data_IF_541102214324
#
_entry.id   IF_541102214324
#
_cell.length_a   1.000
_cell.length_b   1.000
_cell.length_c   1.000
_cell.angle_alpha   90.00
_cell.angle_beta   90.00
_cell.angle_gamma   90.00
#
_symmetry.space_group_name_H-M   'P 1'
#
loop_
_entity.id
_entity.type
_entity.pdbx_description
1 polymer ?
#
# COMPACT_ATOMS: atom_id res chain seq x y z
N UNK A 1 -6.94 -17.59 7.56
CA UNK A 1 -7.54 -16.94 8.29
C UNK A 1 -8.04 -15.58 7.13
N UNK A 2 -8.73 -15.33 6.87
CA UNK A 2 -9.22 -14.49 5.71
C UNK A 2 -8.40 -12.89 6.78
N UNK A 3 -8.22 -11.86 6.06
CA UNK A 3 -7.66 -10.96 6.66
C UNK A 3 -8.62 -10.31 7.42
N UNK A 4 -9.65 -10.06 6.56
CA UNK A 4 -11.04 -9.66 6.93
C UNK A 4 -11.84 -10.12 8.20
N UNK A 5 -11.86 -11.46 8.33
CA UNK A 5 -12.00 -12.08 9.44
C UNK A 5 -11.21 -11.85 10.75
N UNK A 6 -9.61 -11.96 10.96
CA UNK A 6 -8.96 -10.98 12.23
C UNK A 6 -9.54 -9.84 12.54
N UNK A 7 -9.37 -8.68 11.28
CA UNK A 7 -9.99 -7.95 11.92
C UNK A 7 -11.24 -7.63 12.37
N UNK A 8 -11.91 -8.27 12.28
CA UNK A 8 -13.44 -8.52 12.69
C UNK A 8 -13.71 -8.82 13.41
N UNK A 9 -12.69 -10.13 14.45
CA UNK A 9 -12.43 -10.78 15.62
C UNK A 9 -12.14 -10.24 16.32
N UNK A 10 -10.92 -9.05 16.16
CA UNK A 10 -10.39 -8.13 16.73
C UNK A 10 -11.42 -7.03 17.43
N UNK A 11 -11.78 -6.55 16.36
CA UNK A 11 -13.30 -5.41 16.58
C UNK A 11 -14.36 -5.91 17.43
N UNK A 12 -14.43 -7.02 17.43
CA UNK A 12 -15.47 -8.18 18.44
C UNK A 12 -14.90 -8.20 19.97
N UNK A 13 -13.62 -8.31 19.80
CA UNK A 13 -12.78 -8.48 21.38
C UNK A 13 -12.79 -6.62 22.17
N UNK A 14 -12.42 -5.71 20.93
CA UNK A 14 -12.53 -4.22 21.57
C UNK A 14 -13.59 -3.84 21.75
N UNK A 15 -14.88 -4.48 21.19
CA UNK A 15 -16.17 -4.02 21.79
C UNK A 15 -16.64 -4.31 23.03
N UNK A 16 -15.87 -5.31 23.32
CA UNK A 16 -16.41 -6.87 25.00
C UNK A 16 -15.57 -5.76 25.66
N UNK A 17 -14.06 -5.64 25.43
CA UNK A 17 -13.39 -5.07 26.54
C UNK A 17 -13.88 -3.63 26.89
N UNK A 18 -14.01 -2.87 25.83
CA UNK A 18 -14.89 -1.21 26.18
C UNK A 18 -16.61 -1.71 26.37
N UNK A 19 -16.98 -2.63 27.00
CA UNK A 19 -18.42 -3.05 27.59
C UNK A 19 -19.34 -2.69 26.63
N UNK A 20 -19.20 -2.58 25.25
CA UNK A 20 -20.14 -2.41 24.26
C UNK A 20 -21.11 -3.37 23.86
N UNK A 21 -22.33 -3.10 23.59
CA UNK A 21 -22.94 -4.32 23.38
C UNK A 21 -23.41 -4.63 21.77
N UNK A 22 -22.84 -3.95 20.80
CA UNK A 22 -22.08 -3.60 19.79
C UNK A 22 -20.83 -3.39 19.00
N UNK A 23 -20.43 -4.26 18.10
CA UNK A 23 -19.36 -3.62 17.08
C UNK A 23 -19.82 -2.04 16.31
N UNK A 24 -18.83 -1.18 16.71
CA UNK A 24 -19.33 0.18 16.00
C UNK A 24 -18.28 0.36 15.06
N UNK A 25 -18.26 1.18 14.06
CA UNK A 25 -17.49 1.61 13.19
C UNK A 25 -15.81 1.84 13.79
N UNK A 26 -15.61 2.25 14.79
CA UNK A 26 -14.38 2.65 15.77
C UNK A 26 -13.66 1.07 15.86
N UNK A 27 -14.42 0.15 16.56
CA UNK A 27 -13.56 -1.24 16.92
C UNK A 27 -13.59 -1.90 15.62
N UNK A 28 -14.36 -1.52 14.51
CA UNK A 28 -13.90 -1.95 12.75
C UNK A 28 -12.73 -1.35 12.61
N UNK A 29 -12.32 -0.08 12.57
CA UNK A 29 -11.41 1.03 12.69
C UNK A 29 -10.04 0.30 13.08
N UNK A 30 -10.19 -0.37 14.19
CA UNK A 30 -9.04 -0.49 15.11
C UNK A 30 -8.47 -1.89 14.83
N UNK A 31 -9.54 -2.53 14.52
CA UNK A 31 -9.38 -4.05 14.07
C UNK A 31 -9.17 -4.01 12.93
N UNK A 32 -9.21 -3.23 11.49
CA UNK A 32 -8.22 -3.23 10.36
C UNK A 32 -6.73 -2.83 10.53
N UNK A 33 -6.52 -2.06 11.30
CA UNK A 33 -5.49 -0.99 11.85
C UNK A 33 -4.27 -2.16 12.25
N UNK A 34 -5.05 -3.28 13.39
CA UNK A 34 -4.33 -4.14 14.02
C UNK A 34 -3.95 -5.07 12.98
N UNK A 35 -4.40 -5.20 11.55
CA UNK A 35 -4.17 -6.43 11.48
C UNK A 35 -3.49 -6.11 10.19
N UNK A 36 -2.66 -4.85 9.70
CA UNK A 36 -1.87 -3.65 8.85
C UNK A 36 -0.97 -3.41 9.77
N UNK A 37 -0.75 -3.31 10.74
CA UNK A 37 0.14 -2.98 11.84
C UNK A 37 1.32 -3.89 12.48
N UNK A 38 2.60 -3.34 12.40
CA UNK A 38 3.84 -3.90 12.66
C UNK A 38 4.34 -3.24 14.00
N UNK A 39 4.42 -4.07 15.06
CA UNK A 39 4.92 -3.76 16.41
C UNK A 39 4.15 -2.81 17.37
N UNK A 40 2.62 -3.04 16.82
CA UNK A 40 1.83 -1.67 17.20
C UNK A 40 2.05 -0.60 16.80
N UNK A 41 2.43 -0.70 15.10
CA UNK A 41 2.71 0.86 14.78
C UNK A 41 2.05 0.79 13.35
N UNK A 42 0.92 1.59 12.42
CA UNK A 42 0.89 1.99 11.02
C UNK A 42 1.56 3.05 10.61
N UNK A 43 1.90 2.52 9.61
CA UNK A 43 2.37 3.66 8.50
C UNK A 43 1.37 3.22 7.69
N UNK A 44 1.03 4.80 7.33
CA UNK A 44 -0.27 4.70 6.72
C UNK A 44 0.25 5.92 5.37
N UNK A 45 0.88 6.38 4.25
CA UNK A 45 1.65 7.24 3.98
C UNK A 45 2.46 8.12 4.63
N UNK A 46 2.33 9.49 4.51
CA UNK A 46 3.00 10.26 5.89
C UNK A 46 2.31 9.87 7.37
N UNK A 47 1.34 9.08 7.54
CA UNK A 47 0.65 9.50 8.92
C UNK A 47 1.46 7.25 9.59
N UNK A 48 1.61 8.25 10.80
CA UNK A 48 1.64 7.18 12.04
C UNK A 48 0.50 6.94 12.75
N UNK A 49 0.14 5.64 13.39
CA UNK A 49 -1.02 5.69 14.03
C UNK A 49 0.10 5.14 15.02
N UNK A 50 -0.08 4.71 16.30
CA UNK A 50 0.33 4.29 17.02
C UNK A 50 -0.72 3.63 17.76
N UNK A 51 -1.00 2.26 18.32
CA UNK A 51 -2.35 1.79 17.89
C UNK A 51 -2.19 1.43 20.09
N UNK A 52 -1.55 1.96 20.98
CA UNK A 52 -1.44 1.98 22.28
C UNK A 52 -1.75 3.29 22.24
N UNK A 53 -1.47 4.90 21.69
CA UNK A 53 -2.29 5.74 21.80
C UNK A 53 -3.44 5.84 21.32
N UNK A 54 -3.92 5.10 20.34
CA UNK A 54 -5.62 4.70 20.03
C UNK A 54 -6.29 4.18 20.96
N UNK A 55 -5.65 3.58 22.07
CA UNK A 55 -6.33 2.82 23.29
C UNK A 55 -6.20 0.93 22.96
N UNK A 56 -5.70 0.39 22.42
CA UNK A 56 -5.14 -0.46 21.69
C UNK A 56 -4.05 -1.41 22.65
N UNK A 57 -4.28 -2.37 23.66
CA UNK A 57 -3.52 -3.02 23.53
C UNK A 57 -3.34 -4.18 22.94
N UNK A 58 -2.28 -3.94 21.92
CA UNK A 58 -1.65 -4.68 20.90
C UNK A 58 -1.53 -6.02 21.03
N UNK A 59 -0.76 -6.22 22.01
CA UNK A 59 0.18 -7.23 22.79
C UNK A 59 -0.92 -8.14 23.17
N UNK A 60 -1.88 -8.01 23.47
CA UNK A 60 -3.33 -8.93 24.26
C UNK A 60 -3.64 -9.31 22.85
N UNK A 61 -3.23 -10.92 23.30
CA UNK A 61 -4.35 -11.61 22.37
C UNK A 61 -5.91 -11.47 22.62
N UNK A 62 -6.67 -11.00 21.34
CA UNK A 62 -8.04 -11.50 21.73
C UNK A 62 -8.82 -12.66 22.48
N UNK A 63 -9.16 -12.35 23.81
CA UNK A 63 -9.96 -14.00 24.45
C UNK A 63 -11.35 -14.26 23.35
N UNK A 64 -11.16 -15.23 23.31
CA UNK A 64 -12.41 -15.82 22.21
C UNK A 64 -13.29 -16.17 23.39
N UNK A 65 -14.01 -14.89 23.56
CA UNK A 65 -15.03 -14.98 24.42
C UNK A 65 -16.78 -15.79 23.55
N UNK A 66 -17.44 -16.48 23.90
CA UNK A 66 -18.57 -17.11 23.57
C UNK A 66 -19.91 -15.85 23.25
N UNK A 67 -19.86 -15.05 23.63
CA UNK A 67 -20.80 -14.05 23.71
C UNK A 67 -20.83 -12.74 22.07
N UNK A 68 -22.20 -12.96 21.54
CA UNK A 68 -22.53 -12.93 20.06
C UNK A 68 -22.81 -11.40 20.58
N UNK A 69 -21.48 -10.46 19.53
CA UNK A 69 -21.51 -9.23 19.68
C UNK A 69 -22.36 -8.56 18.68
N UNK A 70 -23.36 -7.93 18.40
CA UNK A 70 -24.23 -7.86 17.34
C UNK A 70 -23.45 -6.52 16.25
N UNK A 71 -23.18 -6.37 15.15
CA UNK A 71 -23.06 -4.94 14.36
C UNK A 71 -23.89 -4.27 14.46
N UNK A 72 -23.61 -2.85 14.43
CA UNK A 72 -24.04 -1.38 14.60
C UNK A 72 -24.63 -1.74 12.94
N UNK A 73 -25.50 -0.18 12.58
CA UNK A 73 -26.13 -0.48 11.29
C UNK A 73 -24.93 0.34 10.63
N UNK A 74 -23.91 1.24 11.68
CA UNK A 74 -22.82 2.08 10.77
C UNK A 74 -22.04 1.28 10.07
N UNK A 75 -22.15 0.01 10.86
CA UNK A 75 -20.55 -0.88 10.50
C UNK A 75 -21.57 -1.90 9.89
N UNK A 76 -22.34 -2.44 9.42
CA UNK A 76 -23.23 -2.89 8.24
C UNK A 76 -22.91 -2.01 7.04
N UNK A 77 -23.25 -0.40 6.82
CA UNK A 77 -23.63 -0.26 6.23
C UNK A 77 -21.87 0.31 5.42
N UNK A 78 -20.69 -0.02 6.21
CA UNK A 78 -19.31 0.19 6.17
C UNK A 78 -18.93 -0.77 4.81
N UNK A 79 -19.26 -2.23 5.65
CA UNK A 79 -19.60 -3.25 4.77
C UNK A 79 -19.84 -3.35 3.79
N UNK A 80 -21.42 -2.94 2.91
CA UNK A 80 -21.75 -2.52 2.16
C UNK A 80 -21.41 -1.68 0.96
N UNK A 81 -20.06 -0.49 2.23
CA UNK A 81 -19.43 0.04 1.13
C UNK A 81 -18.15 -0.60 0.47
N UNK A 82 -17.51 -1.25 1.72
CA UNK A 82 -16.33 -1.88 1.17
C UNK A 82 -16.52 -2.82 0.09
N UNK A 83 -18.06 -3.65 0.08
CA UNK A 83 -18.34 -4.55 -0.83
C UNK A 83 -18.38 -4.49 -2.31
N UNK A 84 -19.06 -3.12 -2.28
CA UNK A 84 -19.13 -2.05 -4.01
C UNK A 84 -17.64 -1.03 -3.85
N UNK A 85 -16.77 -1.14 -3.32
CA UNK A 85 -15.68 -0.89 -3.74
C UNK A 85 -14.72 -2.47 -3.91
N UNK A 86 -14.81 -3.01 -3.53
CA UNK A 86 -14.12 -5.01 -3.98
C UNK A 86 -14.81 -5.47 -5.02
N UNK A 87 -15.95 -4.51 -5.54
CA UNK A 87 -16.93 -5.21 -6.71
C UNK A 87 -16.04 -3.82 -7.80
N UNK A 88 -16.13 -2.64 -7.47
CA UNK A 88 -15.42 -1.67 -8.57
C UNK A 88 -13.09 -1.89 -9.04
N UNK A 89 -13.24 -2.94 -7.65
CA UNK A 89 -11.84 -2.95 -7.75
C UNK A 89 -11.22 -4.49 -8.49
N UNK A 90 -12.52 -5.05 -8.94
CA UNK A 90 -12.52 -6.37 -9.99
C UNK A 90 -12.49 -7.62 -8.84
N UNK A 91 -12.35 -6.86 -7.92
CA UNK A 91 -11.93 -8.45 -6.56
C UNK A 91 -13.25 -9.17 -6.28
N UNK A 92 -13.17 -10.65 -5.97
CA UNK A 92 -14.58 -10.87 -5.66
C UNK A 92 -14.66 -11.53 -4.40
N UNK A 93 -13.88 -10.56 -3.38
CA UNK A 93 -13.40 -11.09 -1.99
C UNK A 93 -13.28 -9.70 -0.89
N UNK A 94 -14.01 -9.56 -0.11
CA UNK A 94 -13.40 -8.27 0.87
C UNK A 94 -12.44 -8.38 1.32
N UNK A 95 -11.79 -7.37 0.83
CA UNK A 95 -10.19 -7.61 1.84
C UNK A 95 -10.23 -6.23 3.14
N UNK A 96 -9.09 -6.19 3.94
CA UNK A 96 -8.90 -4.85 4.87
C UNK A 96 -8.89 -3.59 4.12
N UNK A 97 -7.92 -4.02 3.31
CA UNK A 97 -8.11 -2.45 2.14
C UNK A 97 -9.51 -2.06 1.33
N UNK A 98 -10.21 -3.08 1.43
CA UNK A 98 -11.46 -2.34 0.91
C UNK A 98 -12.38 -1.50 2.03
N UNK A 99 -12.33 -2.44 2.98
CA UNK A 99 -12.82 -1.78 4.33
C UNK A 99 -12.46 -0.50 4.72
N UNK A 100 -10.79 -0.06 4.79
CA UNK A 100 -10.13 0.94 5.11
C UNK A 100 -10.67 1.74 4.17
N UNK A 101 -10.76 1.23 2.48
CA UNK A 101 -11.15 2.80 1.73
C UNK A 101 -12.99 3.39 1.83
N UNK A 102 -13.31 2.20 2.84
CA UNK A 102 -14.88 2.55 2.70
C UNK A 102 -14.71 3.51 3.86
N UNK A 103 -13.66 3.84 4.74
CA UNK A 103 -13.83 4.52 6.24
C UNK A 103 -13.20 6.36 5.67
N UNK A 104 -13.30 6.11 4.26
CA UNK A 104 -12.85 7.51 4.03
C UNK A 104 -13.98 8.35 3.91
N UNK A 105 -14.93 8.28 4.47
CA UNK A 105 -16.48 9.05 4.53
C UNK A 105 -16.85 9.27 5.86
N UNK A 106 -15.97 8.53 6.62
CA UNK A 106 -16.44 8.66 7.86
C UNK A 106 -15.99 10.18 8.78
N UNK A 107 -16.94 10.76 9.74
CA UNK A 107 -16.06 12.51 9.82
C UNK A 107 -16.46 12.38 11.38
N UNK A 108 -17.05 11.12 12.26
CA UNK A 108 -17.44 11.25 13.45
C UNK A 108 -16.78 10.14 13.88
N UNK A 109 -16.30 9.70 15.26
CA UNK A 109 -15.86 8.72 16.27
C UNK A 109 -14.21 8.99 15.47
N UNK A 110 -13.29 7.79 15.83
CA UNK A 110 -12.16 7.53 15.62
C UNK A 110 -11.32 8.23 14.55
N UNK A 111 -12.53 7.22 13.50
CA UNK A 111 -12.33 7.93 12.18
C UNK A 111 -12.23 9.66 11.70
N UNK A 112 -12.90 10.07 12.30
CA UNK A 112 -13.20 11.59 12.58
C UNK A 112 -12.07 12.61 13.41
N UNK A 113 -11.57 11.96 14.08
CA UNK A 113 -10.71 12.46 15.40
C UNK A 113 -9.17 12.44 14.31
N UNK A 114 -9.18 11.03 13.70
CA UNK A 114 -7.56 10.98 12.85
C UNK A 114 -7.75 11.94 11.76
N UNK A 115 -8.70 11.83 10.85
CA UNK A 115 -9.02 13.63 10.28
C UNK A 115 -8.27 14.77 9.86
N UNK A 116 -8.91 15.21 11.94
CA UNK A 116 -9.20 16.38 12.01
C UNK A 116 -7.32 16.82 12.69
N UNK A 117 -6.84 15.87 13.52
CA UNK A 117 -5.54 15.79 13.90
C UNK A 117 -4.52 15.37 12.42
N UNK A 118 -4.99 14.99 12.06
CA UNK A 118 -3.34 14.61 11.10
C UNK A 118 -3.72 15.36 9.45
N UNK A 119 -5.13 16.34 9.37
CA UNK A 119 -6.01 16.80 8.28
C UNK A 119 -5.73 16.14 6.85
N UNK A 120 -6.66 14.94 7.43
CA UNK A 120 -6.62 13.32 6.29
C UNK A 120 -7.81 14.20 6.23
N UNK A 121 -8.02 14.15 4.22
CA UNK A 121 -8.81 14.32 3.58
C UNK A 121 -9.37 12.41 3.20
N UNK A 122 -10.77 12.40 2.46
CA UNK A 122 -11.06 11.21 2.14
C UNK A 122 -10.21 11.14 0.78
N UNK A 123 -9.58 11.61 -0.36
CA UNK A 123 -9.16 11.35 -1.14
C UNK A 123 -7.78 10.89 -0.49
N UNK A 124 -6.80 11.61 -0.08
CA UNK A 124 -5.52 11.14 0.96
C UNK A 124 -5.29 9.94 1.71
N UNK A 125 -6.79 9.47 2.44
CA UNK A 125 -6.79 8.12 3.10
C UNK A 125 -6.68 7.29 2.01
N UNK A 126 -7.43 7.26 0.97
CA UNK A 126 -7.61 6.21 -0.09
C UNK A 126 -6.52 6.11 -1.16
N UNK A 127 -5.89 7.13 -1.00
CA UNK A 127 -4.07 7.08 -1.47
C UNK A 127 -3.28 6.54 -0.88
N UNK A 128 -3.67 6.86 0.72
CA UNK A 128 -2.70 6.15 1.75
C UNK A 128 -2.72 4.80 1.47
N UNK A 129 -4.30 3.94 1.75
CA UNK A 129 -4.49 2.39 1.52
C UNK A 129 -4.13 1.95 0.58
N UNK A 130 -4.14 2.58 -0.57
CA UNK A 130 -3.70 1.84 -1.94
C UNK A 130 -2.32 1.64 -2.17
N UNK A 131 -1.41 2.71 -1.69
CA UNK A 131 -0.06 2.91 -1.52
C UNK A 131 0.30 1.68 -0.47
N UNK A 132 -0.11 1.94 0.87
CA UNK A 132 0.25 0.74 1.70
C UNK A 132 -0.19 -0.93 1.43
N UNK A 133 -1.38 -0.69 0.80
CA UNK A 133 -1.74 -2.49 0.03
C UNK A 133 -1.20 -2.76 -0.98
N UNK A 134 -0.51 -1.51 -2.07
CA UNK A 134 0.46 -1.78 -2.91
C UNK A 134 1.85 -2.37 -2.30
N UNK A 135 2.09 -1.78 -1.41
CA UNK A 135 3.46 -2.22 -0.90
C UNK A 135 4.07 -3.37 -0.28
N UNK A 136 2.66 -4.17 0.20
CA UNK A 136 2.11 -5.49 1.40
C UNK A 136 1.94 -6.39 0.01
N UNK A 137 1.24 -6.19 -0.55
CA UNK A 137 0.47 -7.21 -1.63
C UNK A 137 0.83 -6.99 -2.55
N UNK A 138 1.73 -6.13 -3.59
CA UNK A 138 2.01 -5.63 -4.92
C UNK A 138 2.86 -6.83 -5.60
N UNK A 139 2.81 -8.10 -5.45
CA UNK A 139 3.36 -8.92 -6.47
C UNK A 139 2.43 -9.86 -7.06
N UNK A 140 1.19 -9.44 -7.20
CA UNK A 140 0.48 -10.69 -7.89
C UNK A 140 -0.92 -9.85 -8.32
N UNK A 141 -0.60 -9.03 -9.50
CA UNK A 141 -1.31 -8.18 -10.53
C UNK A 141 -0.03 -8.23 -11.37
N UNK A 142 0.03 -8.70 -12.40
CA UNK A 142 0.65 -8.40 -13.59
C UNK A 142 -0.65 -8.65 -14.22
N UNK A 143 -1.31 -7.40 -14.56
CA UNK A 143 -1.92 -6.69 -15.48
C UNK A 143 -1.28 -5.26 -16.17
N UNK A 144 -0.99 -4.88 -17.75
CA UNK A 144 -0.73 -3.87 -17.94
C UNK A 144 -1.70 -2.90 -18.06
N UNK A 145 -1.25 -1.84 -17.19
CA UNK A 145 -1.58 -0.45 -18.46
C UNK A 145 -0.74 0.48 -17.60
N UNK A 146 0.08 1.72 -18.74
CA UNK A 146 0.28 3.05 -18.41
C UNK A 146 -0.39 3.98 -18.04
N UNK A 147 0.15 5.15 -16.98
CA UNK A 147 0.39 5.63 -17.38
C UNK A 147 0.45 7.03 -16.01
N UNK A 148 1.88 7.56 -15.98
CA UNK A 148 2.42 9.00 -15.56
C UNK A 148 2.17 8.77 -13.67
N UNK A 149 2.81 8.71 -12.61
CA UNK A 149 3.85 9.51 -11.98
C UNK A 149 5.17 8.67 -10.88
N UNK A 150 6.10 9.38 -11.24
CA UNK A 150 7.28 9.22 -10.86
C UNK A 150 6.92 9.15 -9.08
N UNK A 151 7.55 7.47 -8.60
CA UNK A 151 8.45 7.37 -7.05
C UNK A 151 9.14 6.13 -7.34
N UNK A 152 10.35 6.55 -7.15
CA UNK A 152 11.66 5.38 -7.78
C UNK A 152 11.13 4.37 -6.91
N UNK A 153 10.85 3.20 -7.90
CA UNK A 153 10.87 1.73 -7.43
C UNK A 153 11.88 1.02 -8.15
N UNK A 154 12.49 0.08 -7.74
CA UNK A 154 13.32 -1.19 -8.03
C UNK A 154 13.53 -1.13 -9.87
N UNK A 155 12.26 -0.71 -10.49
CA UNK A 155 12.07 -0.70 -11.71
C UNK A 155 12.93 0.38 -12.44
N UNK A 156 13.53 1.41 -11.45
CA UNK A 156 13.88 2.53 -12.22
C UNK A 156 15.69 1.89 -12.50
N UNK A 157 15.88 0.58 -12.42
CA UNK A 157 17.13 -0.06 -12.56
C UNK A 157 17.43 -1.10 -13.49
N UNK A 158 17.78 -1.33 -14.28
CA UNK A 158 17.67 -1.76 -15.89
C UNK A 158 18.69 -2.83 -15.76
N UNK A 159 18.71 -4.36 -16.28
CA UNK A 159 19.60 -5.13 -16.73
C UNK A 159 20.26 -4.68 -18.12
N UNK A 160 21.20 -4.96 -18.36
CA UNK A 160 22.38 -4.36 -19.71
C UNK A 160 20.82 -4.91 -20.72
N UNK A 161 20.23 -5.93 -20.65
CA UNK A 161 19.49 -6.67 -21.94
C UNK A 161 18.34 -5.56 -21.60
N UNK A 162 17.78 -5.12 -20.99
CA UNK A 162 16.42 -4.29 -21.02
C UNK A 162 16.65 -2.96 -21.35
N UNK A 163 18.07 -2.76 -20.89
CA UNK A 163 18.62 -1.15 -21.03
C UNK A 163 19.16 -1.03 -22.70
N UNK A 164 19.58 -2.33 -22.97
CA UNK A 164 19.64 -2.43 -24.74
C UNK A 164 18.31 -2.44 -25.83
N UNK A 165 17.58 -3.17 -25.22
CA UNK A 165 16.00 -3.13 -25.55
C UNK A 165 15.63 -1.71 -25.81
N UNK A 166 15.72 -0.75 -24.14
CA UNK A 166 14.82 0.40 -24.29
C UNK A 166 15.94 1.34 -25.67
N UNK A 167 16.60 1.44 -26.18
CA UNK A 167 17.38 1.75 -26.76
C UNK A 167 17.72 1.78 -28.50
N UNK A 168 16.62 0.16 -28.63
CA UNK A 168 16.62 -0.17 -30.01
C UNK A 168 17.89 -0.56 -30.32
N UNK A 169 19.40 -0.80 -29.40
CA UNK A 169 20.72 -1.54 -29.64
C UNK A 169 20.76 -2.23 -29.43
N UNK A 170 21.53 -3.19 -30.25
CA UNK A 170 22.27 -4.39 -29.50
C UNK A 170 23.56 -4.59 -27.96
N UNK A 171 22.92 -5.25 -26.97
CA UNK A 171 23.49 -5.48 -25.73
C UNK A 171 25.07 -5.38 -26.34
N UNK A 172 25.72 -5.68 -26.63
CA UNK A 172 27.41 -5.49 -26.58
C UNK A 172 27.48 -4.52 -26.89
N UNK A 173 26.59 -3.31 -27.86
CA UNK A 173 26.44 -1.98 -27.86
C UNK A 173 26.97 -0.94 -26.83
N UNK A 174 25.85 -1.29 -25.63
CA UNK A 174 25.97 -0.83 -24.70
C UNK A 174 26.38 -1.46 -23.49
N UNK A 175 27.01 -2.45 -23.57
CA UNK A 175 28.09 -2.64 -22.90
C UNK A 175 29.46 -2.31 -23.13
N UNK A 176 29.39 -1.46 -24.70
CA UNK A 176 31.07 -1.13 -25.13
C UNK A 176 30.26 0.63 -23.86
N UNK A 177 29.63 1.28 -24.20
CA UNK A 177 29.11 2.24 -23.73
C UNK A 177 29.75 2.14 -22.53
N UNK A 178 29.03 1.06 -21.47
CA UNK A 178 29.32 0.94 -19.93
C UNK A 178 31.37 0.87 -19.95
N UNK A 179 31.65 0.17 -20.54
CA UNK A 179 33.22 -0.13 -20.57
C UNK A 179 34.24 1.05 -21.05
N UNK A 180 33.58 2.18 -22.24
CA UNK A 180 34.13 3.12 -21.82
C UNK A 180 33.46 4.52 -21.05
N UNK A 181 32.33 4.02 -19.91
CA UNK A 181 32.20 5.16 -19.12
C UNK A 181 31.07 6.15 -19.68
N UNK A 182 31.09 6.22 -20.95
CA UNK A 182 29.82 7.02 -21.11
C UNK A 182 28.60 6.80 -20.87
N UNK A 183 28.08 5.72 -20.49
CA UNK A 183 26.60 5.27 -19.44
C UNK A 183 27.13 4.98 -18.54
N UNK A 184 26.84 5.41 -17.18
CA UNK A 184 26.75 5.09 -15.90
C UNK A 184 26.39 3.74 -15.46
N UNK A 185 27.22 3.01 -15.20
CA UNK A 185 26.63 1.40 -14.23
C UNK A 185 26.78 1.28 -13.12
N UNK A 186 25.80 0.77 -12.12
CA UNK A 186 26.48 0.37 -10.81
C UNK A 186 26.37 -1.02 -10.89
N UNK A 187 27.20 -1.89 -9.94
CA UNK A 187 27.57 -3.20 -9.27
C UNK A 187 26.60 -3.62 -8.43
N UNK A 188 25.94 -4.51 -8.37
CA UNK A 188 25.55 -5.62 -7.28
C UNK A 188 26.25 -5.62 -6.11
N UNK A 189 26.07 -5.25 -4.99
CA UNK A 189 27.34 -5.91 -3.71
C UNK A 189 28.37 -6.77 -3.95
N UNK A 190 29.26 -6.11 -5.01
CA UNK A 190 30.28 -6.88 -5.26
C UNK A 190 30.74 -7.49 -6.61
N UNK A 191 29.48 -8.18 -6.71
CA UNK A 191 29.01 -9.20 -7.96
C UNK A 191 29.72 -8.73 -9.36
N UNK A 192 29.92 -9.26 -10.33
CA UNK A 192 29.77 -9.10 -11.68
C UNK A 192 28.55 -8.81 -12.89
N UNK A 193 27.35 -8.48 -11.64
CA UNK A 193 26.13 -8.32 -12.33
C UNK A 193 26.37 -6.39 -12.28
N UNK A 194 25.87 -5.77 -13.86
CA UNK A 194 25.34 -4.21 -13.26
C UNK A 194 24.36 -4.14 -13.79
N UNK A 195 23.87 -3.07 -12.97
CA UNK A 195 22.08 -2.01 -13.45
C UNK A 195 22.72 -0.47 -13.94
N UNK A 196 21.74 -0.31 -14.43
CA UNK A 196 21.62 0.89 -15.07
C UNK A 196 20.61 1.89 -14.91
N UNK A 197 20.96 3.14 -14.71
CA UNK A 197 19.71 3.64 -14.03
C UNK A 197 19.10 4.25 -15.54
N UNK A 198 17.78 4.00 -14.90
CA UNK A 198 16.42 4.63 -16.78
C UNK A 198 17.08 5.89 -17.24
N UNK A 199 17.25 6.43 -16.26
CA UNK A 199 17.09 8.13 -16.31
C UNK A 199 18.66 8.24 -17.28
N UNK A 200 19.72 7.49 -16.84
CA UNK A 200 21.20 7.49 -17.50
C UNK A 200 21.18 7.07 -18.87
N UNK A 201 20.20 6.60 -19.49
CA UNK A 201 20.00 6.21 -20.38
C UNK A 201 20.09 7.42 -22.24
N UNK A 202 18.97 8.40 -21.45
CA UNK A 202 19.02 9.70 -21.77
C UNK A 202 20.30 10.72 -22.22
N UNK A 203 21.56 10.18 -21.58
CA UNK A 203 22.81 10.84 -21.55
C UNK A 203 23.46 10.16 -22.82
N UNK A 204 23.20 8.88 -23.30
CA UNK A 204 23.80 8.79 -24.83
C UNK A 204 22.84 9.35 -26.08
N UNK A 205 21.96 9.82 -26.06
CA UNK A 205 21.00 10.18 -27.15
C UNK A 205 21.70 12.14 -27.27
N UNK A 206 22.71 11.85 -28.49
CA UNK A 206 22.63 13.76 -28.34
C UNK A 206 21.84 13.81 -29.75
N UNK A 207 21.05 14.73 -29.65
CA UNK A 207 20.63 15.52 -31.20
C UNK A 207 20.74 15.27 -32.36
N UNK A 208 20.67 14.60 -33.10
CA UNK A 208 20.78 14.54 -34.74
C UNK A 208 21.01 16.15 -35.36
N UNK A 209 21.98 16.97 -34.95
CA UNK A 209 21.62 17.90 -36.11
C UNK A 209 22.31 17.62 -37.66
N UNK A 210 21.30 17.86 -38.50
CA UNK A 210 21.46 17.67 -40.45
C UNK A 210 22.71 18.87 -40.45
N UNK A 211 23.87 18.05 -40.54
CA UNK A 211 25.23 18.82 -41.29
C UNK A 211 24.60 19.20 -42.73
N UNK A 212 24.85 20.61 -42.48
CA UNK A 212 24.36 21.53 -43.73
C UNK A 212 25.78 21.80 -44.44
#
# INVERSE_FOLDING_TARGET
MKDTELAASFAIAQAKKRNRSEVGTDELLLGCLQVISRFGVVQMGSWTFDLEELGVDWLDDPEISEVKVAYSQAAVDLFDRAARIAAADGSSTIRVAHLLAGFAVENEGLMGDLKRSHGITNASWRVAVARTWSARFGKDTSVSQEDGSESGSLGDYLTPEEAAEALSIHVQTLRAYVRSGKLPALRLAGERAIRIRRTDLKTVLEPLVPQT
#
